data_IF_541512426494
#
_entry.id   IF_541512426494
#
_cell.length_a   1.000
_cell.length_b   1.000
_cell.length_c   1.000
_cell.angle_alpha   90.00
_cell.angle_beta   90.00
_cell.angle_gamma   90.00
#
_symmetry.space_group_name_H-M   'P 1'
#
loop_
_entity.id
_entity.type
_entity.pdbx_description
1 polymer ?
#
# COMPACT_ATOMS: atom_id res chain seq x y z
N UNK A 1 30.53 -17.18 -27.76
CA UNK A 1 30.23 -16.49 -26.86
C UNK A 1 28.83 -15.99 -26.29
N UNK A 2 28.20 -16.32 -25.27
CA UNK A 2 26.98 -16.56 -25.05
C UNK A 2 25.62 -15.25 -25.56
N UNK A 3 24.99 -15.31 -26.48
CA UNK A 3 24.12 -14.32 -26.77
C UNK A 3 23.03 -14.40 -25.55
N UNK A 4 23.61 -14.03 -24.83
CA UNK A 4 21.93 -14.25 -23.18
C UNK A 4 21.55 -13.30 -23.14
N UNK A 5 22.17 -12.17 -23.26
CA UNK A 5 20.82 -10.80 -23.13
C UNK A 5 20.17 -9.73 -23.99
N UNK A 6 19.91 -10.64 -25.35
CA UNK A 6 19.40 -10.47 -26.28
C UNK A 6 17.75 -10.46 -26.15
N UNK A 7 17.50 -9.41 -25.38
CA UNK A 7 15.77 -9.29 -25.48
C UNK A 7 15.08 -8.95 -26.87
N UNK A 8 14.50 -9.73 -27.18
CA UNK A 8 13.84 -9.60 -28.56
C UNK A 8 12.51 -9.56 -28.53
N UNK A 9 11.90 -8.42 -27.96
CA UNK A 9 10.47 -8.27 -27.55
C UNK A 9 10.33 -6.83 -27.66
N UNK A 10 8.87 -6.41 -28.08
CA UNK A 10 8.18 -5.48 -28.68
C UNK A 10 8.06 -4.78 -27.18
N UNK A 11 8.45 -3.05 -26.96
CA UNK A 11 8.38 -2.68 -25.62
C UNK A 11 7.32 -2.63 -24.78
N UNK A 12 6.84 -3.16 -23.65
CA UNK A 12 6.02 -3.13 -22.70
C UNK A 12 5.12 -2.00 -22.61
N UNK A 13 4.34 -1.86 -23.72
CA UNK A 13 3.24 -0.26 -23.57
C UNK A 13 2.87 -0.50 -22.44
N UNK A 14 2.95 0.50 -21.11
CA UNK A 14 2.54 0.43 -20.10
C UNK A 14 1.15 1.50 -20.27
N UNK A 15 0.41 0.59 -20.36
CA UNK A 15 -1.13 0.31 -20.37
C UNK A 15 -1.37 1.37 -18.74
N UNK A 16 -1.63 2.38 -18.57
CA UNK A 16 -2.39 2.95 -17.37
C UNK A 16 -1.74 2.37 -16.08
N UNK A 17 -0.89 3.07 -15.32
CA UNK A 17 -0.90 2.90 -14.38
C UNK A 17 -1.98 3.12 -13.68
N UNK A 18 -2.55 1.48 -12.96
CA UNK A 18 -3.72 2.03 -12.25
C UNK A 18 -3.86 2.79 -10.98
N UNK A 19 -4.09 3.53 -11.13
CA UNK A 19 -4.30 4.35 -9.82
C UNK A 19 -4.62 3.77 -8.44
N UNK A 20 -3.59 3.62 -7.91
CA UNK A 20 -3.97 2.69 -6.45
C UNK A 20 -4.56 3.96 -5.88
N UNK A 21 -5.67 3.74 -5.01
CA UNK A 21 -6.04 4.83 -4.72
C UNK A 21 -4.93 5.25 -3.42
N UNK A 22 -4.39 6.38 -3.47
CA UNK A 22 -3.56 7.03 -2.34
C UNK A 22 -4.57 7.35 -1.18
N UNK A 23 -4.43 6.73 0.05
CA UNK A 23 -5.06 7.86 1.81
C UNK A 23 -5.45 6.18 2.08
N UNK A 24 -5.07 4.76 1.75
CA UNK A 24 -5.41 3.52 2.14
C UNK A 24 -4.65 3.11 3.49
N UNK A 25 -3.72 3.80 3.76
CA UNK A 25 -2.78 3.33 4.91
C UNK A 25 -2.57 4.42 5.95
N UNK A 26 -2.72 4.40 6.57
CA UNK A 26 -2.61 5.34 8.02
C UNK A 26 -1.27 4.98 9.24
N UNK A 27 -0.69 5.55 9.65
CA UNK A 27 0.29 5.40 10.78
C UNK A 27 -0.32 6.04 11.80
N UNK A 28 -0.36 5.30 13.27
CA UNK A 28 -0.59 5.45 14.34
C UNK A 28 0.20 6.48 15.06
N UNK A 29 -0.62 7.29 15.57
CA UNK A 29 0.68 7.95 16.47
C UNK A 29 0.82 7.29 18.21
N UNK A 30 0.20 7.04 18.37
CA UNK A 30 0.91 5.94 19.80
C UNK A 30 1.75 4.91 19.76
N UNK A 31 1.55 4.02 18.89
CA UNK A 31 2.34 2.47 18.34
C UNK A 31 3.14 2.85 17.20
N UNK A 32 3.08 4.01 16.29
CA UNK A 32 3.58 3.82 14.89
C UNK A 32 2.94 2.57 13.97
N UNK A 33 2.42 1.85 14.43
CA UNK A 33 1.81 0.65 13.46
C UNK A 33 1.13 1.21 12.07
N UNK A 34 1.06 0.74 10.95
CA UNK A 34 0.34 0.75 10.16
C UNK A 34 -0.64 0.05 9.76
N UNK A 35 -2.02 1.07 9.94
CA UNK A 35 -3.52 0.89 9.70
C UNK A 35 -3.98 0.97 8.23
N UNK A 36 -4.89 0.22 8.01
CA UNK A 36 -5.60 0.56 6.86
C UNK A 36 -6.47 1.12 7.24
N UNK A 37 -7.40 2.26 6.45
CA UNK A 37 -8.60 3.25 6.53
C UNK A 37 -9.52 2.46 6.96
N UNK A 38 -9.58 1.14 6.04
CA UNK A 38 -11.36 0.77 6.34
C UNK A 38 -11.09 0.07 7.21
N UNK A 39 -10.32 -0.49 7.46
CA UNK A 39 -10.49 -0.81 8.83
C UNK A 39 -10.53 -0.51 9.89
N UNK A 40 -9.79 0.63 10.20
CA UNK A 40 -9.71 1.82 11.30
C UNK A 40 -11.22 1.83 11.43
N UNK A 41 -11.79 2.00 10.40
CA UNK A 41 -13.03 2.39 10.49
C UNK A 41 -14.13 1.10 10.84
N UNK A 42 -14.10 0.09 10.52
CA UNK A 42 -14.60 -0.73 10.92
C UNK A 42 -14.48 -1.21 12.46
N UNK A 43 -13.14 -0.41 13.19
CA UNK A 43 -13.14 -0.47 14.54
C UNK A 43 -13.22 0.58 15.48
N UNK A 44 -14.10 1.77 14.27
CA UNK A 44 -15.05 2.73 15.30
C UNK A 44 -13.38 3.74 15.96
N UNK A 45 -12.69 3.90 14.83
CA UNK A 45 -10.94 5.16 14.80
C UNK A 45 -10.15 4.03 16.44
N UNK A 46 -9.82 2.77 16.88
CA UNK A 46 -9.52 2.32 17.32
C UNK A 46 -8.07 1.64 16.96
N UNK A 47 -6.98 1.84 17.32
CA UNK A 47 -6.27 1.10 16.92
C UNK A 47 -5.98 -0.35 17.66
N UNK A 48 -5.99 -1.26 16.34
CA UNK A 48 -5.80 -2.55 17.16
C UNK A 48 -4.29 -2.99 17.66
N UNK A 49 -3.46 -2.53 17.48
CA UNK A 49 -1.96 -3.16 17.89
C UNK A 49 -2.27 -2.28 19.50
N UNK A 50 -2.51 -1.04 19.84
CA UNK A 50 -1.85 -0.51 21.01
C UNK A 50 -3.59 0.09 21.31
N UNK A 51 -5.04 -0.44 21.14
CA UNK A 51 -5.86 0.03 21.47
C UNK A 51 -6.31 1.71 21.56
N UNK A 52 -5.35 2.47 21.00
CA UNK A 52 -5.54 4.31 21.28
C UNK A 52 -6.55 4.68 19.94
N UNK A 53 -7.30 5.20 20.68
CA UNK A 53 -8.54 6.02 20.08
C UNK A 53 -8.11 7.18 19.50
N UNK A 54 -8.15 7.19 17.68
CA UNK A 54 -8.16 8.26 16.98
C UNK A 54 -9.36 9.42 17.27
N UNK A 55 -10.01 9.13 18.10
CA UNK A 55 -10.94 10.87 18.31
C UNK A 55 -10.36 12.02 18.85
#
# INVERSE_FOLDING_TARGET
MAAWFKRSGKPLKSEQRRDIPDGVWIKCKSCGDTLFKTELMRQKQICKSCGYHFL
#
